data_IF_373413760065
#
_entry.id   IF_373413760065
#
_cell.length_a   1.000
_cell.length_b   1.000
_cell.length_c   1.000
_cell.angle_alpha   90.00
_cell.angle_beta   90.00
_cell.angle_gamma   90.00
#
_symmetry.space_group_name_H-M   'P 1'
#
loop_
_entity.id
_entity.type
_entity.pdbx_description
1 polymer ?
#
# COMPACT_ATOMS: atom_id res chain seq x y z
N UNK A 1 19.20 -61.52 -2.07
CA UNK A 1 20.11 -61.24 -1.08
C UNK A 1 21.11 -60.23 -0.69
N UNK A 2 21.22 -59.94 0.01
CA UNK A 2 22.34 -59.06 0.89
C UNK A 2 21.23 -58.50 2.37
N UNK A 3 21.45 -58.67 2.78
CA UNK A 3 20.66 -57.88 4.57
C UNK A 3 21.62 -57.33 5.09
N UNK A 4 20.66 -56.44 5.81
CA UNK A 4 20.80 -55.76 7.18
C UNK A 4 22.75 -55.26 7.63
N UNK A 5 22.48 -54.14 7.78
CA UNK A 5 23.51 -53.43 9.15
C UNK A 5 22.20 -52.26 9.60
N UNK A 6 21.54 -52.03 10.50
CA UNK A 6 21.60 -51.80 11.83
C UNK A 6 22.31 -50.36 12.06
N UNK A 7 21.25 -49.28 11.94
CA UNK A 7 20.70 -49.24 13.84
C UNK A 7 21.68 -48.26 14.69
N UNK A 8 21.21 -47.30 15.12
CA UNK A 8 21.81 -46.56 16.78
C UNK A 8 22.19 -45.25 15.89
N UNK A 9 22.30 -43.98 16.50
CA UNK A 9 22.19 -42.96 17.32
C UNK A 9 20.95 -42.14 17.28
N UNK A 10 20.04 -42.23 18.71
CA UNK A 10 19.54 -40.91 19.07
C UNK A 10 20.65 -40.02 19.42
N UNK A 11 20.74 -39.18 19.05
CA UNK A 11 21.61 -38.22 19.60
C UNK A 11 20.34 -36.64 19.80
N UNK A 12 19.50 -36.52 21.08
CA UNK A 12 19.37 -35.55 21.52
C UNK A 12 19.24 -34.00 21.43
N UNK A 13 18.59 -32.72 21.13
CA UNK A 13 19.18 -31.50 20.88
C UNK A 13 19.48 -30.86 22.12
N UNK A 14 20.27 -30.34 22.04
CA UNK A 14 20.99 -29.32 23.63
C UNK A 14 20.51 -28.26 23.63
N UNK A 15 19.26 -27.89 24.37
CA UNK A 15 19.52 -26.51 25.09
C UNK A 15 19.92 -26.07 24.90
N UNK A 16 20.41 -24.61 24.17
CA UNK A 16 20.64 -23.53 23.91
C UNK A 16 19.86 -22.46 24.78
N UNK A 17 20.08 -21.37 26.04
CA UNK A 17 19.59 -20.71 26.55
C UNK A 17 20.22 -19.22 26.03
N UNK A 18 19.59 -18.77 25.00
CA UNK A 18 20.28 -17.22 24.62
C UNK A 18 19.16 -16.03 25.12
N UNK A 19 19.57 -15.87 26.30
CA UNK A 19 18.69 -14.45 26.57
C UNK A 19 18.82 -13.56 25.89
N UNK A 20 17.56 -12.96 25.06
CA UNK A 20 17.89 -11.63 24.36
C UNK A 20 16.70 -10.66 25.12
N UNK A 21 18.03 -10.01 25.84
CA UNK A 21 17.33 -8.52 26.51
C UNK A 21 16.64 -7.64 25.31
N UNK A 22 15.46 -7.47 26.44
CA UNK A 22 14.48 -6.41 25.24
C UNK A 22 15.31 -5.20 25.09
N UNK A 23 15.79 -4.68 24.31
CA UNK A 23 16.24 -3.09 24.07
C UNK A 23 15.46 -2.40 23.49
N UNK A 24 14.03 -1.71 24.44
CA UNK A 24 13.51 -0.61 23.77
C UNK A 24 14.09 0.36 22.66
N UNK A 25 13.40 0.26 21.51
CA UNK A 25 13.74 0.49 20.68
C UNK A 25 13.75 2.57 20.18
N UNK A 26 14.67 3.39 20.64
CA UNK A 26 14.86 3.98 20.40
C UNK A 26 14.48 4.51 18.73
N UNK A 27 13.52 5.31 18.74
CA UNK A 27 12.90 5.75 16.98
C UNK A 27 14.32 6.26 16.54
N UNK A 28 14.76 5.46 15.60
CA UNK A 28 16.27 5.61 14.57
C UNK A 28 15.83 7.10 14.12
N UNK A 29 15.61 8.14 14.42
CA UNK A 29 15.42 9.42 13.26
C UNK A 29 16.87 9.32 12.20
N UNK A 30 16.66 9.10 11.07
CA UNK A 30 17.32 9.10 10.17
C UNK A 30 18.02 10.20 9.28
N UNK A 31 19.45 10.59 8.68
CA UNK A 31 19.44 11.40 8.64
C UNK A 31 18.89 11.73 7.06
N UNK A 32 17.88 11.74 6.97
CA UNK A 32 16.85 11.74 5.66
C UNK A 32 16.27 13.15 6.57
N UNK A 33 15.62 13.21 7.37
CA UNK A 33 15.27 14.69 8.45
C UNK A 33 16.03 15.34 8.49
N UNK A 34 17.14 15.42 8.73
CA UNK A 34 17.95 16.84 8.41
C UNK A 34 18.01 17.54 6.92
N UNK A 35 18.34 16.41 5.82
CA UNK A 35 18.52 17.16 4.32
C UNK A 35 16.73 17.59 4.17
N UNK A 36 15.81 16.90 4.55
CA UNK A 36 14.55 17.84 4.32
C UNK A 36 14.49 18.95 5.19
N UNK A 37 15.04 19.55 6.55
CA UNK A 37 14.71 20.78 7.14
C UNK A 37 16.09 21.20 6.61
N UNK A 38 16.97 21.32 6.18
CA UNK A 38 18.06 21.81 5.39
C UNK A 38 17.50 22.46 4.34
N UNK A 39 16.85 21.79 3.36
CA UNK A 39 16.23 22.27 2.04
C UNK A 39 15.07 22.73 2.29
N UNK A 40 14.44 22.68 3.44
CA UNK A 40 13.32 23.78 3.95
C UNK A 40 13.49 25.35 4.19
N UNK A 41 15.19 24.97 4.83
CA UNK A 41 15.99 26.52 5.67
C UNK A 41 16.76 27.09 3.84
N UNK A 42 16.75 26.41 3.03
CA UNK A 42 17.35 26.81 1.51
C UNK A 42 15.72 27.43 0.78
N UNK A 43 14.88 26.81 0.94
CA UNK A 43 14.46 27.38 0.14
C UNK A 43 13.21 29.08 0.83
N UNK A 44 13.31 28.73 2.02
CA UNK A 44 13.05 29.82 2.84
C UNK A 44 13.85 31.54 2.49
N UNK A 45 15.41 30.99 2.73
CA UNK A 45 16.33 31.70 2.75
C UNK A 45 16.19 32.23 1.26
N UNK A 46 15.72 31.63 -0.04
CA UNK A 46 15.90 32.25 -1.56
C UNK A 46 14.33 32.61 -1.48
N UNK A 47 13.25 32.63 -0.95
CA UNK A 47 12.09 33.51 -1.30
C UNK A 47 12.43 34.80 -0.32
N UNK A 48 12.85 34.97 1.20
CA UNK A 48 13.20 36.11 1.75
C UNK A 48 14.41 37.24 1.16
N UNK A 49 15.13 36.16 0.00
CA UNK A 49 16.24 36.98 -1.39
C UNK A 49 14.91 37.48 -2.50
N UNK A 50 14.23 37.01 -2.70
CA UNK A 50 12.81 37.55 -3.49
C UNK A 50 12.19 38.53 -2.88
N UNK A 51 11.57 38.59 -1.89
CA UNK A 51 11.30 39.81 -1.16
C UNK A 51 12.18 41.03 -1.12
N UNK A 52 13.01 40.89 -1.14
CA UNK A 52 14.00 42.04 -1.42
C UNK A 52 13.61 42.83 -3.01
N UNK A 53 12.62 43.12 -2.62
CA UNK A 53 11.96 44.25 -3.83
C UNK A 53 12.97 44.97 -3.88
N UNK A 54 13.23 45.29 -5.38
CA UNK A 54 14.31 45.71 -5.77
C UNK A 54 14.44 47.57 -5.93
N UNK A 55 15.67 47.89 -5.42
CA UNK A 55 15.06 49.40 -5.05
C UNK A 55 14.32 50.23 -5.53
N UNK A 56 13.08 51.15 -4.90
CA UNK A 56 12.71 51.42 -5.75
C UNK A 56 12.96 52.52 -6.38
N UNK A 57 12.73 52.47 -7.91
CA UNK A 57 13.16 53.83 -8.52
C UNK A 57 12.77 54.91 -7.79
N UNK A 58 13.67 55.08 -7.14
CA UNK A 58 13.37 56.62 -6.42
C UNK A 58 13.29 57.74 -7.40
N UNK A 59 12.42 57.98 -7.08
CA UNK A 59 11.90 59.16 -8.15
C UNK A 59 12.78 60.24 -7.76
N UNK A 60 14.13 59.88 -8.94
CA UNK A 60 14.91 61.23 -8.75
C UNK A 60 14.68 62.39 -9.57
N UNK A 61 13.68 63.10 -9.29
CA UNK A 61 13.63 64.30 -10.15
C UNK A 61 14.91 64.76 -11.42
N UNK A 62 14.66 65.08 -12.41
CA UNK A 62 15.57 65.10 -13.52
C UNK A 62 16.18 66.48 -13.24
N UNK A 63 17.74 66.19 -13.03
CA UNK A 63 19.42 66.99 -13.86
C UNK A 63 19.15 66.78 -15.16
N UNK A 64 18.10 67.16 -15.76
CA UNK A 64 18.27 67.75 -17.60
C UNK A 64 19.27 67.63 -18.07
N UNK A 65 20.59 67.56 -17.16
CA UNK A 65 21.88 68.01 -17.52
C UNK A 65 22.61 66.73 -18.30
N UNK A 66 23.64 66.80 -19.14
CA UNK A 66 24.08 65.75 -20.00
C UNK A 66 24.97 64.75 -19.45
N UNK A 67 25.18 65.47 -17.39
CA UNK A 67 25.77 64.72 -16.91
C UNK A 67 24.63 63.70 -16.31
N UNK A 68 23.37 63.85 -16.05
CA UNK A 68 22.38 63.13 -15.47
C UNK A 68 21.94 61.65 -16.28
N UNK A 69 21.87 62.05 -18.06
CA UNK A 69 21.34 61.43 -18.72
C UNK A 69 22.95 60.19 -18.91
N UNK A 70 24.01 60.84 -18.39
CA UNK A 70 25.21 59.20 -18.80
C UNK A 70 25.30 58.63 -17.47
N UNK A 71 24.45 59.42 -16.08
CA UNK A 71 24.85 58.20 -14.97
C UNK A 71 23.57 57.36 -14.70
N UNK A 72 22.54 57.79 -15.85
CA UNK A 72 21.44 56.43 -15.80
C UNK A 72 21.59 55.76 -16.87
N UNK A 73 22.50 56.28 -17.66
CA UNK A 73 22.60 54.87 -18.96
C UNK A 73 24.13 54.02 -18.18
N UNK A 74 24.44 54.43 -17.69
CA UNK A 74 25.39 53.60 -16.33
C UNK A 74 24.67 53.18 -15.91
N UNK A 75 23.93 53.34 -14.71
CA UNK A 75 23.23 52.98 -14.03
C UNK A 75 22.76 51.24 -14.80
N UNK A 76 21.87 51.68 -15.77
CA UNK A 76 20.91 50.76 -17.11
C UNK A 76 21.96 49.36 -17.42
N UNK A 77 23.13 50.09 -17.67
CA UNK A 77 24.10 49.29 -17.99
C UNK A 77 24.96 48.07 -16.72
N UNK A 78 24.98 48.55 -15.45
CA UNK A 78 25.04 47.99 -14.18
C UNK A 78 24.31 46.70 -14.37
N UNK A 79 22.82 47.57 -13.92
CA UNK A 79 21.45 46.76 -13.99
C UNK A 79 21.33 45.31 -15.36
N UNK A 80 21.48 45.70 -16.49
CA UNK A 80 21.77 45.14 -17.47
C UNK A 80 23.30 43.63 -16.96
N UNK A 81 23.97 44.02 -16.47
CA UNK A 81 25.03 43.33 -16.43
C UNK A 81 24.64 42.44 -15.58
N UNK A 82 23.83 42.80 -14.18
CA UNK A 82 23.88 42.36 -13.20
C UNK A 82 22.61 41.20 -13.85
N UNK A 83 21.65 41.74 -14.28
CA UNK A 83 20.55 40.77 -14.82
C UNK A 83 20.90 39.46 -15.54
N UNK A 84 21.94 39.90 -16.48
CA UNK A 84 22.80 38.75 -17.47
C UNK A 84 23.27 37.81 -16.87
N UNK A 85 24.00 38.24 -15.68
CA UNK A 85 25.16 37.41 -14.84
C UNK A 85 23.69 36.28 -14.07
N UNK A 86 23.08 36.96 -13.37
CA UNK A 86 21.82 36.11 -12.89
C UNK A 86 21.03 35.12 -13.63
N UNK A 87 20.89 35.85 -14.98
CA UNK A 87 19.98 34.97 -15.76
C UNK A 87 21.11 33.75 -16.13
N UNK A 88 22.49 33.76 -16.11
CA UNK A 88 23.12 32.25 -16.78
C UNK A 88 23.41 31.88 -15.27
N UNK A 89 23.48 32.30 -14.34
CA UNK A 89 23.21 31.83 -13.53
C UNK A 89 21.93 30.38 -13.46
N UNK A 90 20.49 30.98 -13.82
CA UNK A 90 19.72 30.18 -13.64
C UNK A 90 19.62 29.41 -14.71
N UNK A 91 20.06 29.88 -15.77
CA UNK A 91 20.09 28.53 -16.87
C UNK A 91 21.25 27.34 -16.71
N UNK A 92 22.63 27.93 -15.91
CA UNK A 92 23.22 26.52 -15.43
C UNK A 92 22.34 25.87 -14.08
N UNK A 93 21.52 26.59 -13.47
CA UNK A 93 20.54 25.35 -12.60
C UNK A 93 19.96 24.60 -13.09
N UNK A 94 19.07 25.28 -14.06
CA UNK A 94 18.24 24.40 -14.75
C UNK A 94 18.47 23.33 -15.79
N UNK A 95 20.02 23.38 -16.44
CA UNK A 95 20.86 22.52 -16.98
C UNK A 95 21.16 21.65 -15.96
N UNK A 96 21.68 22.20 -14.98
CA UNK A 96 22.14 21.27 -13.52
C UNK A 96 20.75 19.97 -13.09
N UNK A 97 19.59 20.72 -13.17
CA UNK A 97 18.22 19.88 -12.59
C UNK A 97 17.90 19.17 -13.60
N UNK A 98 18.13 19.51 -14.89
CA UNK A 98 17.37 18.77 -16.29
C UNK A 98 18.24 17.43 -16.24
N UNK A 99 19.29 17.51 -16.17
CA UNK A 99 20.34 16.46 -16.10
C UNK A 99 20.04 15.47 -15.08
N UNK A 100 19.81 16.21 -13.75
CA UNK A 100 19.21 15.64 -12.66
C UNK A 100 17.93 14.73 -12.83
N UNK A 101 17.38 15.24 -13.73
CA UNK A 101 15.98 14.75 -13.79
C UNK A 101 16.20 13.30 -14.79
N UNK A 102 16.70 13.66 -15.79
CA UNK A 102 17.43 12.80 -17.06
C UNK A 102 17.61 11.67 -16.48
N UNK A 103 18.93 11.86 -15.35
CA UNK A 103 19.30 10.48 -14.55
C UNK A 103 18.29 9.40 -13.94
N UNK A 104 17.34 10.30 -13.35
CA UNK A 104 16.48 10.09 -12.45
C UNK A 104 15.44 8.99 -13.55
N UNK A 105 14.46 9.77 -14.60
CA UNK A 105 13.72 8.80 -15.53
C UNK A 105 14.73 7.46 -16.11
N UNK A 106 16.22 7.67 -16.14
CA UNK A 106 17.31 6.40 -16.60
C UNK A 106 16.81 5.48 -15.82
N UNK A 107 16.86 5.98 -14.21
CA UNK A 107 17.08 5.01 -13.35
C UNK A 107 15.56 3.98 -13.36
N UNK A 108 14.79 4.89 -13.06
CA UNK A 108 13.48 4.65 -13.83
C UNK A 108 12.93 3.00 -14.25
N UNK A 109 13.23 4.15 -15.92
CA UNK A 109 12.90 3.24 -16.75
C UNK A 109 13.90 1.62 -16.41
N UNK A 110 15.14 1.61 -16.08
CA UNK A 110 15.82 0.33 -15.87
C UNK A 110 14.80 -0.48 -14.80
N UNK A 111 14.32 0.14 -13.58
CA UNK A 111 13.48 -0.56 -12.67
C UNK A 111 12.08 -1.16 -13.10
N UNK A 112 11.84 -0.15 -14.45
CA UNK A 112 10.33 -1.13 -14.80
C UNK A 112 10.69 -2.31 -15.60
N UNK A 113 11.57 -1.70 -16.62
CA UNK A 113 12.40 -3.29 -17.38
C UNK A 113 12.65 -4.20 -16.67
N UNK A 114 13.06 -4.03 -15.79
CA UNK A 114 13.46 -5.39 -14.35
C UNK A 114 12.49 -5.57 -13.41
N UNK A 115 11.06 -5.04 -13.16
CA UNK A 115 10.10 -5.39 -12.89
C UNK A 115 8.97 -6.10 -13.85
N UNK A 116 9.15 -5.54 -15.00
CA UNK A 116 8.49 -5.95 -16.39
C UNK A 116 9.10 -7.54 -16.39
N UNK A 117 10.57 -7.92 -16.99
CA UNK A 117 10.71 -9.19 -17.09
C UNK A 117 10.71 -10.19 -15.67
N UNK A 118 10.53 -9.81 -14.30
CA UNK A 118 10.23 -10.49 -13.36
C UNK A 118 8.72 -10.96 -13.50
N UNK A 119 7.45 -10.19 -13.47
CA UNK A 119 6.32 -10.60 -14.17
C UNK A 119 5.93 -11.29 -15.42
N UNK A 120 7.06 -11.29 -15.68
CA UNK A 120 6.99 -11.87 -17.07
C UNK A 120 7.63 -13.43 -16.64
N UNK A 121 8.50 -13.29 -15.99
CA UNK A 121 8.91 -14.98 -15.84
C UNK A 121 7.96 -15.48 -14.90
N UNK A 122 7.42 -14.37 -13.80
CA UNK A 122 6.22 -15.20 -12.58
C UNK A 122 5.85 -16.09 -13.48
N UNK A 123 4.75 -14.87 -14.76
CA UNK A 123 3.60 -15.71 -15.52
C UNK A 123 4.14 -17.05 -16.48
N UNK A 124 4.93 -16.89 -16.96
CA UNK A 124 5.99 -17.97 -17.08
C UNK A 124 5.59 -19.13 -16.41
N UNK A 125 6.57 -19.36 -14.94
CA UNK A 125 6.19 -20.11 -14.54
C UNK A 125 4.87 -20.73 -13.76
N UNK A 126 3.83 -19.46 -13.72
CA UNK A 126 2.42 -20.06 -13.57
C UNK A 126 1.63 -20.77 -14.67
N UNK A 127 1.96 -20.36 -15.99
CA UNK A 127 1.66 -20.98 -17.33
C UNK A 127 2.34 -22.36 -17.40
N UNK A 128 3.27 -22.64 -16.97
CA UNK A 128 4.29 -24.10 -16.96
C UNK A 128 3.65 -24.92 -15.59
N UNK A 129 3.28 -24.14 -14.30
CA UNK A 129 2.72 -24.70 -13.11
C UNK A 129 1.19 -25.27 -13.45
N UNK A 130 0.56 -24.52 -14.26
CA UNK A 130 -0.85 -24.87 -14.78
C UNK A 130 -0.84 -26.03 -15.63
N UNK A 131 -0.02 -25.74 -16.96
CA UNK A 131 0.14 -27.21 -17.83
C UNK A 131 0.69 -28.43 -17.12
N UNK A 132 1.98 -28.80 -16.20
CA UNK A 132 2.02 -29.09 -15.55
C UNK A 132 0.79 -29.78 -14.75
N UNK A 133 0.20 -28.85 -13.51
CA UNK A 133 -0.98 -29.69 -13.22
C UNK A 133 -2.14 -30.13 -13.91
N UNK A 134 -2.20 -30.36 -14.95
CA UNK A 134 -3.35 -30.94 -16.18
C UNK A 134 -2.56 -31.63 -16.53
N UNK A 135 -1.47 -32.44 -16.46
CA UNK A 135 -1.05 -33.57 -16.90
C UNK A 135 -0.81 -34.94 -15.42
N UNK A 136 -1.34 -34.33 -14.17
CA UNK A 136 -1.29 -35.23 -13.16
C UNK A 136 -2.86 -35.54 -12.77
N UNK A 137 -3.44 -34.72 -13.54
CA UNK A 137 -5.31 -35.37 -12.76
C UNK A 137 -5.84 -36.11 -14.00
N UNK A 138 -6.14 -37.47 -14.22
CA UNK A 138 -6.48 -38.03 -14.94
C UNK A 138 -7.33 -38.79 -14.19
N UNK A 139 -8.40 -38.44 -12.96
CA UNK A 139 -9.22 -39.75 -12.61
C UNK A 139 -10.67 -38.52 -12.82
N UNK A 140 -11.37 -38.72 -13.55
CA UNK A 140 -12.84 -37.75 -13.51
C UNK A 140 -13.78 -38.99 -12.28
N UNK A 141 -13.47 -38.84 -11.04
CA UNK A 141 -14.74 -38.81 -10.33
C UNK A 141 -15.75 -37.64 -10.26
N UNK A 142 -16.79 -37.44 -11.11
CA UNK A 142 -17.78 -36.47 -10.89
C UNK A 142 -17.51 -36.06 -9.27
N UNK A 143 -16.89 -34.63 -9.69
CA UNK A 143 -17.09 -34.19 -8.39
C UNK A 143 -17.38 -32.48 -8.95
N UNK A 144 -18.65 -31.66 -8.29
CA UNK A 144 -18.97 -30.42 -7.99
C UNK A 144 -18.02 -29.18 -8.93
N UNK A 145 -18.15 -28.26 -9.81
CA UNK A 145 -17.44 -27.87 -10.45
C UNK A 145 -16.66 -27.03 -9.24
N UNK A 146 -15.18 -27.17 -9.07
CA UNK A 146 -14.17 -26.74 -8.06
C UNK A 146 -13.79 -25.35 -8.06
N UNK A 147 -13.76 -24.03 -8.49
CA UNK A 147 -12.85 -23.33 -8.57
C UNK A 147 -12.00 -22.17 -7.63
N UNK A 148 -10.89 -22.36 -8.11
CA UNK A 148 -9.53 -22.31 -7.13
C UNK A 148 -9.10 -20.54 -7.91
N UNK A 149 -9.37 -19.99 -7.15
CA UNK A 149 -9.38 -18.37 -6.63
C UNK A 149 -7.64 -18.38 -5.91
N UNK A 150 -7.20 -17.43 -6.60
CA UNK A 150 -5.44 -17.08 -6.18
C UNK A 150 -5.86 -15.53 -6.14
N UNK A 151 -5.79 -15.43 -4.54
CA UNK A 151 -5.96 -13.64 -4.06
C UNK A 151 -4.01 -13.72 -4.21
N UNK A 152 -3.79 -12.66 -4.95
CA UNK A 152 -2.62 -11.92 -4.53
C UNK A 152 -1.84 -11.53 -3.31
N UNK A 153 -2.75 -11.14 -2.26
CA UNK A 153 -2.75 -10.68 -0.87
C UNK A 153 -3.31 -11.45 -0.27
N UNK A 154 -3.02 -12.69 0.65
CA UNK A 154 -4.33 -12.97 1.26
C UNK A 154 -3.62 -12.99 2.73
N UNK A 155 -4.19 -11.78 3.67
CA UNK A 155 -3.99 -11.32 5.32
C UNK A 155 -4.87 -12.86 6.40
N UNK A 156 -4.26 -12.73 7.32
CA UNK A 156 -4.22 -13.52 8.01
C UNK A 156 -5.67 -13.77 8.61
N UNK A 157 -6.50 -12.59 8.65
CA UNK A 157 -7.74 -12.66 8.69
C UNK A 157 -8.67 -13.21 7.43
N UNK A 158 -8.32 -12.74 6.49
CA UNK A 158 -9.04 -13.49 5.30
C UNK A 158 -8.72 -14.82 5.45
N UNK A 159 -7.94 -15.06 5.52
CA UNK A 159 -7.52 -16.67 5.81
C UNK A 159 -8.25 -17.63 6.36
N UNK A 160 -8.24 -16.87 7.69
CA UNK A 160 -9.34 -17.47 8.64
C UNK A 160 -10.52 -17.43 8.45
N UNK A 161 -10.85 -16.22 7.27
CA UNK A 161 -12.65 -16.26 6.98
C UNK A 161 -13.06 -17.49 6.21
N UNK A 162 -11.89 -17.84 5.25
CA UNK A 162 -12.02 -18.45 4.11
C UNK A 162 -12.17 -20.05 4.91
N UNK A 163 -11.21 -20.48 5.82
CA UNK A 163 -11.57 -21.87 6.48
C UNK A 163 -12.62 -21.65 7.44
N UNK A 164 -13.51 -21.10 7.96
CA UNK A 164 -14.52 -20.66 8.42
C UNK A 164 -15.54 -21.40 7.35
N UNK A 165 -15.53 -20.11 6.39
CA UNK A 165 -16.17 -20.40 4.98
C UNK A 165 -16.53 -21.43 5.02
N UNK A 166 -15.22 -22.47 4.15
CA UNK A 166 -15.08 -24.05 4.11
C UNK A 166 -15.92 -25.05 4.86
N UNK A 167 -15.55 -24.62 6.31
CA UNK A 167 -16.15 -25.49 7.58
C UNK A 167 -17.38 -25.79 7.56
N UNK A 168 -18.29 -24.56 7.01
CA UNK A 168 -19.52 -24.58 7.01
C UNK A 168 -20.40 -24.97 5.91
N UNK A 169 -19.22 -24.53 4.76
CA UNK A 169 -20.28 -24.38 3.33
C UNK A 169 -19.54 -26.20 2.56
N UNK A 170 -18.95 -26.73 3.36
CA UNK A 170 -18.64 -28.38 2.44
C UNK A 170 -19.44 -29.10 3.02
N UNK A 171 -20.09 -29.16 3.95
CA UNK A 171 -21.42 -29.96 4.34
C UNK A 171 -22.53 -29.04 3.92
N UNK A 172 -23.55 -28.09 3.59
CA UNK A 172 -23.97 -27.02 3.02
C UNK A 172 -25.20 -27.68 3.14
N UNK A 173 -26.08 -28.34 3.77
CA UNK A 173 -27.72 -28.52 3.10
C UNK A 173 -28.75 -27.76 3.24
N UNK A 174 -29.25 -27.18 2.28
CA UNK A 174 -30.40 -26.10 1.83
C UNK A 174 -31.52 -26.18 2.67
N UNK A 175 -31.95 -27.13 3.44
CA UNK A 175 -32.68 -27.47 4.72
C UNK A 175 -32.69 -27.31 5.96
N UNK A 176 -30.96 -26.87 6.37
CA UNK A 176 -30.17 -27.20 7.69
C UNK A 176 -29.09 -25.89 7.25
N UNK A 177 -29.41 -24.91 7.18
CA UNK A 177 -28.18 -23.59 7.25
C UNK A 177 -27.52 -23.35 8.66
N UNK A 178 -26.00 -23.59 8.96
CA UNK A 178 -25.82 -23.37 9.89
C UNK A 178 -25.99 -21.84 10.67
N UNK A 179 -26.51 -22.03 11.66
CA UNK A 179 -26.92 -21.15 13.24
C UNK A 179 -25.69 -19.94 12.77
N UNK A 180 -26.03 -18.23 12.58
CA UNK A 180 -25.02 -17.47 12.66
C UNK A 180 -24.32 -17.11 13.46
N UNK A 181 -24.90 -17.20 14.47
CA UNK A 181 -24.37 -17.66 15.83
C UNK A 181 -23.45 -18.17 16.12
N UNK A 182 -23.45 -19.93 15.75
CA UNK A 182 -22.56 -21.16 15.85
C UNK A 182 -21.54 -20.24 14.32
N UNK A 183 -21.70 -19.84 13.62
CA UNK A 183 -20.54 -19.52 12.66
C UNK A 183 -19.88 -17.88 13.24
N UNK A 184 -19.92 -17.24 13.95
CA UNK A 184 -19.70 -15.95 14.83
C UNK A 184 -19.02 -17.05 15.83
N UNK A 185 -19.14 -17.59 16.56
CA UNK A 185 -18.18 -18.38 17.56
C UNK A 185 -17.46 -18.92 16.69
N UNK A 186 -17.17 -19.40 15.82
CA UNK A 186 -15.88 -19.97 14.97
C UNK A 186 -15.10 -19.18 14.40
N UNK A 187 -16.00 -17.78 14.18
CA UNK A 187 -15.06 -16.93 13.46
C UNK A 187 -14.30 -16.22 14.52
N UNK A 188 -14.47 -15.86 15.48
CA UNK A 188 -13.76 -15.23 16.86
C UNK A 188 -12.92 -16.57 17.60
N UNK A 189 -13.19 -17.87 17.28
CA UNK A 189 -12.31 -18.84 17.82
C UNK A 189 -10.98 -18.39 16.69
N UNK A 190 -11.39 -18.34 15.78
CA UNK A 190 -10.08 -18.86 14.79
C UNK A 190 -9.33 -17.72 14.25
N UNK A 191 -9.96 -16.04 14.52
CA UNK A 191 -9.62 -15.18 14.43
C UNK A 191 -9.05 -14.75 15.72
N UNK A 192 -8.95 -15.08 16.70
CA UNK A 192 -8.72 -15.17 18.59
C UNK A 192 -9.12 -13.61 19.20
N UNK A 193 -10.54 -13.23 18.54
CA UNK A 193 -11.68 -12.04 18.96
C UNK A 193 -12.04 -12.64 20.03
N UNK A 194 -12.10 -11.51 20.92
CA UNK A 194 -12.52 -11.91 22.40
C UNK A 194 -14.04 -11.58 22.71
N UNK A 195 -14.96 -12.59 22.78
CA UNK A 195 -16.48 -12.32 22.91
C UNK A 195 -16.68 -11.49 24.00
N UNK A 196 -18.17 -11.57 23.83
CA UNK A 196 -18.85 -10.29 24.69
C UNK A 196 -19.24 -11.06 25.92
N UNK A 197 -19.20 -10.29 26.87
CA UNK A 197 -19.35 -10.05 28.25
C UNK A 197 -20.36 -11.23 28.76
N UNK A 198 -21.13 -11.02 27.75
CA UNK A 198 -22.98 -11.96 27.47
C UNK A 198 -22.53 -13.06 27.14
N UNK A 199 -21.38 -13.47 26.88
CA UNK A 199 -21.72 -15.19 26.01
C UNK A 199 -21.66 -15.07 24.54
N UNK A 200 -22.03 -13.54 24.03
CA UNK A 200 -22.49 -14.05 22.68
C UNK A 200 -20.67 -13.52 21.99
N UNK A 201 -20.92 -14.05 20.89
CA UNK A 201 -19.56 -14.20 20.04
C UNK A 201 -19.51 -12.28 19.82
N UNK A 202 -18.06 -11.81 19.48
CA UNK A 202 -17.99 -10.35 19.04
C UNK A 202 -18.71 -9.90 17.79
N UNK A 203 -18.84 -8.78 18.33
CA UNK A 203 -19.67 -7.57 17.25
C UNK A 203 -19.11 -7.65 15.73
N UNK A 204 -17.48 -7.96 15.59
CA UNK A 204 -16.78 -8.13 14.60
C UNK A 204 -17.14 -9.71 13.77
N UNK A 205 -17.47 -10.52 14.57
CA UNK A 205 -17.47 -11.75 14.15
C UNK A 205 -18.96 -12.22 14.19
N UNK A 206 -20.19 -11.73 14.50
CA UNK A 206 -21.30 -11.25 14.17
C UNK A 206 -21.59 -10.73 12.76
N UNK A 207 -20.88 -9.56 12.89
CA UNK A 207 -20.94 -8.87 11.36
C UNK A 207 -20.39 -9.92 10.15
N UNK A 208 -19.42 -10.45 10.29
CA UNK A 208 -18.40 -11.19 9.43
C UNK A 208 -19.23 -12.46 9.15
N UNK A 209 -20.10 -12.89 10.43
CA UNK A 209 -20.83 -13.95 9.69
C UNK A 209 -22.12 -14.30 9.27
N UNK A 210 -22.47 -12.76 9.60
CA UNK A 210 -23.53 -12.24 8.68
C UNK A 210 -23.25 -11.94 7.18
N UNK A 211 -22.28 -11.82 6.65
CA UNK A 211 -21.50 -11.42 5.70
C UNK A 211 -21.13 -13.07 4.62
N UNK A 212 -20.55 -13.46 5.42
CA UNK A 212 -19.60 -15.18 4.37
C UNK A 212 -21.31 -16.03 4.28
N UNK A 213 -22.72 -15.76 4.95
CA UNK A 213 -24.00 -16.44 4.26
C UNK A 213 -24.20 -16.35 3.22
N UNK A 214 -24.74 -17.85 2.31
CA UNK A 214 -24.67 -17.89 1.15
C UNK A 214 -26.12 -17.07 0.85
N UNK A 215 -26.32 -16.47 -0.47
CA UNK A 215 -27.11 -15.81 -0.40
C UNK A 215 -28.34 -15.94 -0.60
N UNK A 216 -29.06 -17.23 -1.02
CA UNK A 216 -30.03 -18.33 -0.89
C UNK A 216 -30.68 -17.74 1.08
N UNK A 217 -29.89 -17.58 1.45
CA UNK A 217 -30.36 -17.91 3.01
C UNK A 217 -31.03 -16.40 3.24
N UNK A 218 -29.99 -15.51 2.90
CA UNK A 218 -30.22 -13.94 2.73
C UNK A 218 -31.79 -13.68 2.38
N UNK A 219 -31.87 -14.16 1.36
CA UNK A 219 -33.61 -14.02 0.42
C UNK A 219 -34.22 -14.73 0.98
N UNK A 220 -34.29 -15.79 1.61
CA UNK A 220 -35.29 -16.60 2.22
C UNK A 220 -35.65 -15.68 3.35
N UNK A 221 -34.74 -15.25 4.61
CA UNK A 221 -34.86 -14.08 5.44
C UNK A 221 -35.52 -12.81 5.35
N UNK A 222 -35.05 -12.16 4.01
CA UNK A 222 -35.22 -10.97 3.63
C UNK A 222 -36.83 -10.88 3.28
N UNK A 223 -37.64 -11.61 3.12
CA UNK A 223 -39.14 -12.16 2.71
C UNK A 223 -39.99 -11.70 4.00
N UNK A 224 -39.76 -11.29 4.80
CA UNK A 224 -40.03 -10.63 5.99
C UNK A 224 -40.56 -9.60 6.70
N UNK A 225 -40.03 -8.28 6.20
CA UNK A 225 -40.45 -7.10 5.87
C UNK A 225 -41.07 -6.62 4.84
N UNK A 226 -42.56 -6.56 4.81
CA UNK A 226 -43.25 -5.33 4.17
C UNK A 226 -43.20 -4.20 5.49
N UNK A 227 -42.68 -2.92 4.89
CA UNK A 227 -43.04 -1.84 5.45
C UNK A 227 -44.62 -1.13 5.24
N UNK A 228 -45.13 -2.06 5.92
CA UNK A 228 -46.18 -1.64 6.01
C UNK A 228 -46.81 -0.09 6.82
N UNK A 229 -47.65 0.94 5.83
CA UNK A 229 -48.23 2.08 6.45
C UNK A 229 -47.34 3.14 5.64
N UNK A 230 -47.73 3.66 4.50
CA UNK A 230 -48.32 4.88 4.12
C UNK A 230 -49.84 4.44 4.06
N UNK A 231 -50.60 5.49 4.71
CA UNK A 231 -52.15 5.43 4.81
C UNK A 231 -51.92 6.26 4.16
N UNK A 232 -52.39 5.90 2.15
CA UNK A 232 -52.93 6.95 1.10
C UNK A 232 -54.45 7.03 1.72
N UNK A 233 -54.65 8.58 1.69
CA UNK A 233 -56.32 8.69 1.01
C UNK A 233 -57.41 8.33 2.52
N UNK A 234 -58.16 9.03 3.17
CA UNK A 234 -59.65 9.38 2.92
C UNK A 234 -60.21 10.48 2.95
N UNK A 235 -60.91 11.30 1.66
CA UNK A 235 -61.42 12.31 1.66
C UNK A 235 -61.86 13.70 2.61
#
# INVERSE_FOLDING_TARGET
MYLEKAADHLRQPKAERTSCDVQEGKPRTGPMRRRAADNERRIVNHANNEAQMPPSIESIAPDAGPQGWHRRAEQAERSVRDLTERLKGRDQQIAALQKAIGRLLARHDVDEERLEREIESLRAMLADARYAGERVGAAPTASAQRVAVQLPYLTSTLSGLFEVMHMFSGHYDDGRPPKSTTVAHAIDERLGLKGQASGEASRSAQTLAAAIRPDAIREAAGRHRPKSAFPDSIS
#
